data_IF_923225829686
#
_entry.id   IF_923225829686
#
_cell.length_a   1.000
_cell.length_b   1.000
_cell.length_c   1.000
_cell.angle_alpha   90.00
_cell.angle_beta   90.00
_cell.angle_gamma   90.00
#
_symmetry.space_group_name_H-M   'P 1'
#
loop_
_entity.id
_entity.type
_entity.pdbx_description
1 polymer ?
#
# COMPACT_ATOMS: atom_id res chain seq x y z
N UNK A 1 4.22 36.38 -41.50
CA UNK A 1 5.77 35.37 -40.61
C UNK A 1 5.56 36.60 -39.32
N UNK A 2 5.82 37.89 -39.31
CA UNK A 2 5.88 38.38 -38.23
C UNK A 2 4.86 38.30 -37.16
N UNK A 3 3.86 37.73 -37.21
CA UNK A 3 2.86 38.40 -36.05
C UNK A 3 2.29 36.58 -35.04
N UNK A 4 2.93 35.51 -35.61
CA UNK A 4 2.82 34.48 -35.37
C UNK A 4 4.21 34.12 -34.33
N UNK A 5 5.33 34.38 -34.73
CA UNK A 5 6.55 34.51 -33.90
C UNK A 5 6.52 35.16 -32.60
N UNK A 6 5.84 36.77 -32.90
CA UNK A 6 5.58 37.49 -31.31
C UNK A 6 4.90 36.97 -30.71
N UNK A 7 3.45 36.23 -31.00
CA UNK A 7 2.84 35.14 -30.06
C UNK A 7 3.71 34.10 -29.74
N UNK A 8 4.55 33.57 -30.18
CA UNK A 8 5.52 32.39 -29.60
C UNK A 8 6.35 32.61 -28.59
N UNK A 9 6.86 34.38 -28.78
CA UNK A 9 7.73 34.43 -27.78
C UNK A 9 6.83 34.91 -26.41
N UNK A 10 5.68 35.74 -26.52
CA UNK A 10 5.11 36.34 -25.25
C UNK A 10 4.42 34.82 -24.93
N UNK A 11 4.36 33.48 -25.35
CA UNK A 11 3.88 32.45 -25.15
C UNK A 11 4.64 32.21 -24.01
N UNK A 12 5.88 31.78 -24.59
CA UNK A 12 7.76 31.05 -23.63
C UNK A 12 7.56 31.92 -22.77
N UNK A 13 7.46 33.49 -22.61
CA UNK A 13 8.25 34.64 -21.60
C UNK A 13 6.69 34.53 -20.51
N UNK A 14 5.70 33.94 -20.66
CA UNK A 14 4.66 34.00 -20.13
C UNK A 14 4.99 32.52 -19.41
N UNK A 15 5.44 31.57 -19.97
CA UNK A 15 5.73 30.41 -19.18
C UNK A 15 7.08 30.50 -18.70
N UNK A 16 7.92 31.13 -18.93
CA UNK A 16 8.96 31.27 -18.21
C UNK A 16 9.03 32.14 -16.87
N UNK A 17 8.45 33.06 -16.89
CA UNK A 17 7.47 33.90 -15.66
C UNK A 17 6.73 32.71 -15.01
N UNK A 18 6.07 32.22 -15.37
CA UNK A 18 4.78 31.00 -14.25
C UNK A 18 6.44 30.47 -13.71
N UNK A 19 7.14 29.87 -14.20
CA UNK A 19 8.07 28.52 -13.98
C UNK A 19 8.76 29.45 -13.07
N UNK A 20 9.06 30.46 -13.03
CA UNK A 20 10.14 31.62 -12.08
C UNK A 20 9.27 32.25 -10.54
N UNK A 21 8.20 32.20 -10.88
CA UNK A 21 6.87 32.53 -9.99
C UNK A 21 7.07 31.43 -9.31
N UNK A 22 6.76 30.02 -9.78
CA UNK A 22 6.70 28.82 -9.32
C UNK A 22 8.16 28.46 -8.57
N UNK A 23 9.02 28.93 -9.43
CA UNK A 23 10.25 28.15 -8.15
C UNK A 23 10.49 29.31 -7.15
N UNK A 24 10.18 30.69 -7.15
CA UNK A 24 10.23 31.55 -6.04
C UNK A 24 8.90 30.98 -5.33
N UNK A 25 8.18 30.74 -5.58
CA UNK A 25 6.89 30.11 -4.61
C UNK A 25 7.69 28.91 -3.72
N UNK A 26 7.93 28.42 -4.61
CA UNK A 26 8.99 26.78 -3.86
C UNK A 26 10.12 27.11 -2.80
N UNK A 27 10.45 28.64 -3.72
CA UNK A 27 11.98 28.48 -2.36
C UNK A 27 11.12 29.47 -1.27
N UNK A 28 10.43 30.16 -1.31
CA UNK A 28 9.65 31.12 -0.27
C UNK A 28 8.95 30.80 1.13
N UNK A 29 8.95 29.09 1.23
CA UNK A 29 7.86 28.48 2.17
C UNK A 29 8.73 29.06 3.60
N UNK A 30 8.34 29.19 4.38
CA UNK A 30 8.95 29.70 5.77
C UNK A 30 9.81 28.32 5.88
N UNK A 31 11.36 27.83 5.94
CA UNK A 31 11.74 27.07 6.30
C UNK A 31 11.72 26.12 7.73
N UNK A 32 11.20 27.40 8.45
CA UNK A 32 10.65 26.98 9.92
C UNK A 32 9.76 26.34 9.89
N UNK A 33 8.31 26.28 9.29
CA UNK A 33 7.20 25.46 8.88
C UNK A 33 7.46 23.99 8.84
N UNK A 34 8.41 23.59 7.77
CA UNK A 34 9.18 22.06 7.38
C UNK A 34 10.14 21.47 8.18
N UNK A 35 11.08 22.77 8.78
CA UNK A 35 11.61 21.65 10.24
C UNK A 35 10.53 21.95 11.63
N UNK A 36 9.53 22.37 11.69
CA UNK A 36 8.84 22.21 12.63
C UNK A 36 7.83 20.85 12.30
N UNK A 37 7.50 20.45 10.87
CA UNK A 37 7.20 19.52 11.27
C UNK A 37 8.47 18.04 11.09
N UNK A 38 9.09 18.65 10.85
CA UNK A 38 9.89 17.11 10.63
C UNK A 38 10.64 16.97 12.19
N UNK A 39 10.80 18.00 12.86
CA UNK A 39 10.76 17.68 14.66
C UNK A 39 9.75 17.17 15.68
N UNK A 40 8.06 17.33 14.90
CA UNK A 40 7.44 17.26 15.03
C UNK A 40 7.14 15.73 15.29
N UNK A 41 7.57 15.24 13.52
CA UNK A 41 7.45 13.84 13.61
C UNK A 41 8.24 12.85 14.12
N UNK A 42 9.54 13.41 13.71
CA UNK A 42 10.64 12.65 14.72
C UNK A 42 10.14 12.76 16.68
N UNK A 43 9.97 13.78 16.94
CA UNK A 43 9.80 13.58 18.19
C UNK A 43 8.57 12.37 18.27
N UNK A 44 7.43 12.77 17.71
CA UNK A 44 6.26 12.01 17.93
C UNK A 44 7.02 10.33 17.60
N UNK A 45 8.02 10.38 16.83
CA UNK A 45 7.95 8.70 16.44
C UNK A 45 9.29 8.24 17.44
N UNK A 46 10.14 9.30 17.88
CA UNK A 46 10.73 8.69 19.16
C UNK A 46 9.96 8.43 20.41
N UNK A 47 8.95 8.92 20.87
CA UNK A 47 7.88 8.94 22.02
C UNK A 47 7.13 7.63 21.89
N UNK A 48 6.73 7.48 20.47
CA UNK A 48 6.13 6.33 20.32
C UNK A 48 6.68 4.92 20.16
N UNK A 49 8.57 5.02 19.88
CA UNK A 49 9.20 3.92 20.21
C UNK A 49 9.54 3.48 21.60
N UNK A 50 9.76 5.48 22.27
CA UNK A 50 10.09 5.01 24.03
C UNK A 50 8.76 3.92 24.81
N UNK A 51 7.88 4.26 24.01
CA UNK A 51 6.29 3.91 24.55
C UNK A 51 6.23 2.12 24.53
N UNK A 52 6.18 2.37 23.08
CA UNK A 52 6.24 0.36 22.66
C UNK A 52 7.33 0.08 23.55
N UNK A 53 8.37 0.04 23.55
CA UNK A 53 9.75 -0.38 24.57
C UNK A 53 8.96 -0.85 25.78
N UNK A 54 8.27 0.19 26.11
CA UNK A 54 8.20 0.24 27.92
C UNK A 54 6.90 -0.75 28.13
N UNK A 55 5.91 -0.24 27.67
CA UNK A 55 4.54 -0.63 27.45
C UNK A 55 4.32 -2.08 26.85
N UNK A 56 5.01 -2.44 25.71
CA UNK A 56 4.19 -3.55 24.77
C UNK A 56 5.29 -4.34 24.88
N UNK A 57 6.59 -4.47 23.88
CA UNK A 57 8.01 -5.44 23.69
C UNK A 57 8.47 -4.67 23.42
N UNK A 58 9.92 -5.02 23.16
CA UNK A 58 11.12 -4.30 22.15
C UNK A 58 11.14 -4.72 21.02
N UNK A 59 10.34 -5.90 20.83
CA UNK A 59 10.01 -6.43 19.10
C UNK A 59 9.47 -5.52 18.75
N UNK A 60 8.09 -5.45 19.38
CA UNK A 60 7.27 -4.31 18.93
C UNK A 60 7.69 -2.91 18.32
N UNK A 61 8.50 -2.30 18.96
CA UNK A 61 8.68 -0.87 19.01
C UNK A 61 10.11 -1.20 17.91
N UNK A 62 10.60 -2.19 18.16
CA UNK A 62 11.68 -2.09 16.63
C UNK A 62 10.94 -2.39 15.39
N UNK A 63 10.02 -2.83 15.20
CA UNK A 63 8.60 -2.98 14.42
C UNK A 63 8.12 -1.58 13.68
N UNK A 64 7.88 -0.66 14.57
CA UNK A 64 7.51 0.20 14.49
C UNK A 64 8.61 1.10 13.71
N UNK A 65 9.80 1.05 14.50
CA UNK A 65 11.04 1.65 13.65
C UNK A 65 10.94 0.92 11.97
N UNK A 66 10.87 -0.37 11.97
CA UNK A 66 11.31 -0.79 10.41
C UNK A 66 10.08 -0.68 9.91
N UNK A 67 8.85 -0.12 10.00
CA UNK A 67 7.65 -0.17 9.30
C UNK A 67 7.40 1.92 9.20
N UNK A 68 7.85 2.07 9.86
CA UNK A 68 8.30 4.03 9.75
C UNK A 68 9.55 4.12 8.19
N UNK A 69 10.05 3.40 8.45
CA UNK A 69 11.57 3.09 7.34
C UNK A 69 10.55 2.76 5.90
N UNK A 70 9.86 2.01 6.60
CA UNK A 70 9.04 1.19 5.79
C UNK A 70 7.83 2.71 4.91
N UNK A 71 7.17 3.25 5.62
CA UNK A 71 6.37 4.96 5.30
C UNK A 71 7.03 5.94 4.46
N UNK A 72 8.92 5.72 4.79
CA UNK A 72 9.84 6.52 4.23
C UNK A 72 9.90 6.15 2.61
N UNK A 73 10.00 4.75 2.38
CA UNK A 73 10.33 4.49 1.40
C UNK A 73 9.32 4.36 0.70
N UNK A 74 7.81 4.08 0.89
CA UNK A 74 6.37 3.99 0.10
C UNK A 74 6.26 5.42 -0.25
N UNK A 75 6.64 6.99 0.79
CA UNK A 75 6.59 8.05 -0.21
C UNK A 75 7.33 8.77 -0.82
N UNK A 76 8.81 7.98 -0.72
CA UNK A 76 9.63 8.73 -2.03
C UNK A 76 9.84 8.00 -3.32
N UNK A 77 9.05 6.88 -2.91
CA UNK A 77 9.38 5.67 -4.12
C UNK A 77 8.28 5.86 -4.91
N UNK A 78 7.19 6.79 -4.49
CA UNK A 78 5.74 6.74 -4.62
C UNK A 78 4.92 5.04 -5.14
N UNK A 79 6.02 4.52 -4.38
CA UNK A 79 5.29 2.63 -4.64
C UNK A 79 3.75 2.15 -4.17
N UNK A 80 2.96 2.74 -5.74
CA UNK A 80 1.56 2.66 -5.60
C UNK A 80 1.25 1.56 -6.76
N UNK A 81 0.65 0.18 -5.69
CA UNK A 81 -0.03 -0.90 -6.33
C UNK A 81 -1.04 -0.11 -7.35
N UNK A 82 -1.91 0.56 -7.43
CA UNK A 82 -3.25 1.45 -7.54
C UNK A 82 -2.05 2.01 -9.19
N UNK A 83 -1.22 3.06 -8.88
CA UNK A 83 -0.77 3.72 -9.89
C UNK A 83 -0.34 3.04 -11.10
N UNK A 84 0.68 1.92 -10.09
CA UNK A 84 1.24 0.64 -11.28
C UNK A 84 0.20 0.17 -12.62
N UNK A 85 -0.98 -0.12 -11.80
CA UNK A 85 -2.19 -1.06 -12.30
C UNK A 85 -2.75 0.69 -13.29
N UNK A 86 -3.42 1.41 -12.98
CA UNK A 86 -3.53 2.35 -13.73
C UNK A 86 -2.59 2.85 -15.28
N UNK A 87 -1.34 2.75 -14.85
CA UNK A 87 -0.61 3.19 -15.95
C UNK A 87 -0.61 2.18 -16.89
N UNK A 88 -0.65 0.97 -16.30
CA UNK A 88 -0.59 -0.29 -17.06
C UNK A 88 -2.14 -0.59 -18.22
N UNK A 89 -2.86 0.58 -17.12
CA UNK A 89 -4.18 0.23 -18.53
C UNK A 89 -4.51 1.32 -19.30
N UNK A 90 -3.95 2.91 -18.81
CA UNK A 90 -4.57 4.09 -19.25
C UNK A 90 -3.42 4.30 -20.73
N UNK A 91 -2.02 4.26 -19.82
CA UNK A 91 -0.60 4.19 -20.54
C UNK A 91 -0.09 2.97 -21.60
N UNK A 92 -0.29 1.98 -20.78
CA UNK A 92 0.41 1.16 -21.20
C UNK A 92 1.89 0.72 -20.53
N UNK A 93 2.13 1.99 -19.99
CA UNK A 93 3.58 1.95 -18.93
C UNK A 93 3.27 0.88 -17.81
N UNK A 94 4.64 -0.15 -17.94
CA UNK A 94 4.49 -1.48 -17.28
C UNK A 94 5.75 -1.32 -16.28
N UNK A 95 6.26 -0.19 -16.24
CA UNK A 95 7.51 -0.61 -15.05
C UNK A 95 7.24 -0.75 -13.79
N UNK A 96 6.34 0.05 -13.04
CA UNK A 96 5.55 -0.28 -11.77
C UNK A 96 5.37 -1.95 -11.70
N UNK A 97 4.65 -2.37 -12.82
CA UNK A 97 4.59 -4.32 -12.76
C UNK A 97 5.74 -5.28 -12.32
N UNK A 98 6.53 -4.46 -13.47
CA UNK A 98 7.88 -5.19 -13.51
C UNK A 98 8.44 -4.87 -12.47
N UNK A 99 8.74 -3.76 -11.57
CA UNK A 99 9.43 -3.09 -10.53
C UNK A 99 8.75 -4.31 -9.27
N UNK A 100 6.88 -4.33 -9.31
CA UNK A 100 6.93 -5.55 -8.29
C UNK A 100 6.83 -7.08 -8.80
N UNK A 101 7.44 -7.35 -9.76
CA UNK A 101 7.88 -8.79 -9.81
C UNK A 101 9.24 -9.12 -9.24
N UNK A 102 10.29 -8.05 -9.68
CA UNK A 102 11.40 -7.98 -8.92
C UNK A 102 11.26 -7.80 -7.37
N UNK A 103 10.07 -7.58 -6.63
CA UNK A 103 10.12 -7.49 -5.55
C UNK A 103 9.34 -8.47 -4.87
N UNK A 104 8.50 -9.18 -5.43
CA UNK A 104 8.46 -10.75 -5.29
C UNK A 104 9.28 -11.63 -5.15
N UNK A 105 10.13 -11.90 -6.70
CA UNK A 105 10.66 -12.53 -6.47
C UNK A 105 12.37 -12.24 -5.03
N UNK A 106 12.66 -10.93 -5.09
CA UNK A 106 13.33 -11.24 -3.97
C UNK A 106 13.03 -11.09 -2.49
N UNK A 107 11.75 -11.14 -2.38
CA UNK A 107 10.91 -11.45 -1.09
C UNK A 107 10.64 -13.16 -1.35
N UNK A 108 10.41 -14.14 -2.09
CA UNK A 108 10.39 -15.38 -2.28
C UNK A 108 11.90 -16.04 -1.79
N UNK A 109 12.86 -15.42 -2.11
CA UNK A 109 14.20 -15.79 -2.15
C UNK A 109 14.37 -15.45 -0.37
N UNK A 110 14.45 -14.29 0.31
CA UNK A 110 14.36 -13.89 1.68
C UNK A 110 13.08 -14.93 2.04
N UNK A 111 12.52 -15.03 1.86
CA UNK A 111 11.20 -15.89 2.87
C UNK A 111 11.38 -17.71 3.47
N UNK A 112 12.05 -17.97 1.82
CA UNK A 112 11.95 -19.31 1.80
C UNK A 112 12.76 -20.14 2.80
N UNK A 113 13.80 -19.42 3.18
CA UNK A 113 14.67 -20.23 4.52
C UNK A 113 13.88 -20.66 5.74
N UNK A 114 13.41 -18.88 5.96
CA UNK A 114 12.32 -18.77 7.47
C UNK A 114 11.25 -19.87 7.37
N UNK A 115 10.69 -19.94 5.83
CA UNK A 115 9.47 -20.86 5.57
C UNK A 115 9.56 -22.30 6.03
N UNK A 116 11.27 -22.81 5.25
CA UNK A 116 11.61 -23.99 5.35
C UNK A 116 12.06 -24.24 7.10
N UNK A 117 12.85 -23.82 7.61
CA UNK A 117 12.76 -23.67 9.24
C UNK A 117 11.67 -24.13 10.02
N UNK A 118 10.82 -22.94 9.42
CA UNK A 118 9.33 -23.12 10.47
C UNK A 118 9.25 -22.07 11.79
N UNK A 119 10.37 -21.37 12.30
CA UNK A 119 10.57 -21.50 13.71
C UNK A 119 11.77 -19.79 13.13
N UNK A 120 11.40 -19.37 14.15
CA UNK A 120 12.58 -17.36 14.08
C UNK A 120 12.77 -17.65 15.25
N UNK A 121 13.81 -17.30 16.13
CA UNK A 121 13.93 -16.63 17.62
C UNK A 121 13.36 -17.96 18.28
N UNK A 122 12.48 -17.23 18.84
CA UNK A 122 11.25 -17.99 20.03
C UNK A 122 9.92 -18.48 19.50
N UNK A 123 10.16 -17.82 18.34
CA UNK A 123 8.58 -17.82 18.22
C UNK A 123 8.43 -18.90 16.68
N UNK A 124 7.07 -18.99 16.36
CA UNK A 124 6.77 -19.89 14.90
C UNK A 124 6.40 -19.38 13.63
N UNK A 125 6.88 -19.40 12.51
CA UNK A 125 6.78 -18.82 11.64
C UNK A 125 5.78 -19.26 10.66
N UNK A 126 5.04 -18.12 10.46
CA UNK A 126 3.06 -18.43 9.86
C UNK A 126 3.29 -18.30 8.17
N UNK A 127 2.97 -18.64 7.74
CA UNK A 127 3.34 -18.22 6.03
C UNK A 127 1.52 -17.69 5.60
N UNK A 128 1.67 -16.30 4.87
CA UNK A 128 0.27 -15.85 4.38
C UNK A 128 -0.26 -16.77 3.94
N UNK A 129 -1.08 -18.07 3.59
CA UNK A 129 -1.57 -19.16 2.92
C UNK A 129 -3.18 -19.19 3.15
N UNK A 130 -3.85 -18.55 2.65
CA UNK A 130 -5.54 -18.42 2.20
C UNK A 130 -5.65 -18.97 1.31
N UNK A 131 -7.40 -19.24 1.91
CA UNK A 131 -8.03 -20.56 0.81
C UNK A 131 -8.31 -19.69 -0.30
N UNK A 132 -7.91 -20.05 -1.87
CA UNK A 132 -8.58 -19.90 -3.32
C UNK A 132 -9.71 -20.45 -3.08
N UNK A 133 -10.76 -18.94 -3.99
CA UNK A 133 -12.05 -18.98 -4.00
C UNK A 133 -12.89 -17.56 -4.27
N UNK A 134 -14.20 -18.01 -4.42
CA UNK A 134 -15.06 -16.62 -4.64
C UNK A 134 -14.88 -15.71 -4.02
N UNK A 135 -15.00 -15.77 -2.88
CA UNK A 135 -15.27 -15.22 -1.98
C UNK A 135 -13.40 -13.88 -2.15
N UNK A 136 -12.57 -14.63 -2.58
CA UNK A 136 -11.34 -13.48 -3.04
C UNK A 136 -10.95 -13.15 -3.90
N UNK A 137 -11.97 -13.60 -5.21
CA UNK A 137 -11.84 -13.24 -6.40
C UNK A 137 -13.14 -11.79 -6.22
N UNK A 138 -14.25 -11.60 -5.95
CA UNK A 138 -14.91 -10.92 -5.83
C UNK A 138 -14.26 -9.85 -4.71
N UNK A 139 -13.81 -10.16 -3.81
CA UNK A 139 -13.06 -9.62 -2.59
C UNK A 139 -12.21 -8.46 -3.37
N UNK A 140 -11.40 -9.10 -3.88
CA UNK A 140 -10.15 -8.51 -4.75
C UNK A 140 -10.59 -7.75 -5.97
N UNK A 141 -11.57 -7.89 -6.91
CA UNK A 141 -12.24 -7.11 -7.97
C UNK A 141 -12.81 -6.00 -6.81
N UNK A 142 -13.79 -6.03 -5.74
CA UNK A 142 -14.65 -4.94 -5.10
C UNK A 142 -13.26 -3.97 -4.87
N UNK A 143 -12.41 -4.59 -4.08
CA UNK A 143 -11.22 -3.94 -3.93
C UNK A 143 -9.98 -3.39 -4.98
N UNK A 144 -10.23 -4.01 -5.90
CA UNK A 144 -9.49 -3.32 -7.41
C UNK A 144 -10.37 -1.97 -7.39
N UNK A 145 -11.95 -2.07 -7.75
CA UNK A 145 -12.38 -0.60 -7.79
C UNK A 145 -12.30 0.35 -6.93
N UNK A 146 -12.38 -0.29 -5.74
CA UNK A 146 -11.81 0.66 -4.84
C UNK A 146 -11.07 1.26 -4.96
N UNK A 147 -9.35 1.15 -5.24
CA UNK A 147 -8.33 1.42 -5.07
C UNK A 147 -8.42 2.38 -6.30
N UNK A 148 -8.80 2.48 -7.06
CA UNK A 148 -8.62 2.82 -8.04
C UNK A 148 -9.48 4.57 -7.60
N UNK A 149 -10.66 4.47 -7.11
CA UNK A 149 -11.80 5.41 -6.80
C UNK A 149 -10.77 6.31 -5.62
N UNK A 150 -10.66 5.63 -4.77
CA UNK A 150 -9.86 6.25 -3.81
C UNK A 150 -8.47 6.60 -3.46
N UNK A 151 -7.79 6.26 -5.00
CA UNK A 151 -6.73 7.24 -5.45
C UNK A 151 -5.72 6.51 -4.79
N UNK A 152 -5.68 5.44 -4.00
CA UNK A 152 -4.69 4.69 -3.22
C UNK A 152 -5.02 3.51 -2.84
N UNK A 153 -3.95 2.57 -2.89
CA UNK A 153 -4.46 1.07 -2.01
C UNK A 153 -3.92 1.35 -0.30
N UNK A 154 -4.47 0.31 0.54
CA UNK A 154 -4.06 0.37 1.68
C UNK A 154 -3.06 1.28 2.30
N UNK A 155 -1.81 0.85 2.02
CA UNK A 155 -0.48 1.42 2.29
C UNK A 155 -0.26 2.80 1.45
N UNK A 156 -1.22 3.19 0.39
CA UNK A 156 -1.30 4.20 -0.61
C UNK A 156 -2.21 5.45 0.78
N UNK A 157 -3.50 4.84 0.95
CA UNK A 157 -4.04 5.58 2.19
C UNK A 157 -3.15 5.99 3.10
N UNK A 158 -2.14 5.42 3.65
CA UNK A 158 -1.80 5.74 4.97
C UNK A 158 -0.38 6.75 4.45
N UNK A 159 0.32 6.09 3.52
CA UNK A 159 0.87 7.40 3.11
C UNK A 159 0.90 8.75 2.34
N UNK A 160 -0.51 8.34 1.92
CA UNK A 160 -1.11 9.91 1.70
C UNK A 160 -1.65 10.97 3.08
N UNK A 161 -2.48 10.10 3.32
CA UNK A 161 -2.87 10.38 4.98
C UNK A 161 -1.78 11.13 5.65
N UNK A 162 -0.25 10.55 5.88
CA UNK A 162 1.07 10.79 6.81
C UNK A 162 1.29 12.18 6.07
N UNK A 163 1.56 11.86 4.41
CA UNK A 163 2.07 13.33 3.50
C UNK A 163 1.04 14.36 3.41
N UNK A 164 -0.15 14.42 4.04
CA UNK A 164 -1.24 15.48 4.10
C UNK A 164 -2.08 16.06 2.88
N UNK A 165 -2.54 14.23 2.23
CA UNK A 165 -3.49 14.61 1.37
C UNK A 165 -5.18 14.42 2.00
N UNK A 166 -6.10 15.30 2.07
CA UNK A 166 -7.03 15.33 2.60
C UNK A 166 -8.17 14.36 1.92
N UNK A 167 -7.64 13.47 0.86
CA UNK A 167 -8.33 12.32 0.17
C UNK A 167 -7.97 11.06 1.06
N UNK A 168 -6.56 11.34 1.10
CA UNK A 168 -6.24 9.76 2.12
C UNK A 168 -7.16 9.72 2.86
N UNK A 169 -7.32 10.75 3.83
CA UNK A 169 -8.01 10.52 4.82
C UNK A 169 -9.78 9.92 4.97
N UNK A 170 -9.82 10.99 3.97
CA UNK A 170 -11.71 10.51 3.53
C UNK A 170 -11.45 8.93 2.82
N UNK A 171 -11.13 8.41 2.34
CA UNK A 171 -10.00 7.09 1.54
C UNK A 171 -10.64 6.37 3.10
N UNK A 172 -9.71 6.45 4.45
CA UNK A 172 -9.39 5.78 5.26
C UNK A 172 -10.42 5.87 6.11
N UNK A 173 -11.36 6.58 6.27
CA UNK A 173 -12.07 6.37 7.20
C UNK A 173 -13.64 5.52 5.84
N UNK A 174 -13.93 5.90 5.04
CA UNK A 174 -14.66 4.70 4.23
C UNK A 174 -13.87 3.20 4.07
N UNK A 175 -12.57 3.37 4.34
CA UNK A 175 -11.70 2.06 4.47
C UNK A 175 -12.13 1.13 6.07
N UNK A 176 -13.01 2.11 7.00
CA UNK A 176 -12.95 0.99 8.56
C UNK A 176 -14.04 0.75 8.26
N UNK A 177 -15.15 1.87 7.57
CA UNK A 177 -16.72 1.69 7.70
C UNK A 177 -16.92 0.36 6.65
N UNK A 178 -15.99 0.15 5.55
CA UNK A 178 -16.09 -0.88 4.88
C UNK A 178 -15.49 -2.31 5.38
N UNK A 179 -14.34 -2.14 6.06
CA UNK A 179 -13.80 -3.31 7.44
C UNK A 179 -15.16 -3.82 8.10
N UNK A 180 -15.69 -3.23 8.66
CA UNK A 180 -16.42 -3.61 9.71
C UNK A 180 -17.37 -4.06 8.95
N UNK A 181 -17.78 -3.60 7.82
CA UNK A 181 -19.53 -4.20 6.98
C UNK A 181 -19.14 -5.72 6.30
N UNK A 182 -17.69 -5.72 6.17
CA UNK A 182 -16.99 -7.18 5.40
C UNK A 182 -16.69 -8.12 6.76
N UNK A 183 -16.62 -7.80 7.41
CA UNK A 183 -17.09 -8.70 9.24
C UNK A 183 -17.81 -9.16 9.57
N UNK A 184 -19.12 -7.91 9.10
CA UNK A 184 -20.07 -8.71 9.63
C UNK A 184 -20.77 -9.63 7.98
N UNK A 185 -20.57 -9.58 7.12
CA UNK A 185 -20.79 -10.37 6.17
C UNK A 185 -19.75 -11.63 6.06
N UNK A 186 -18.75 -12.31 6.59
CA UNK A 186 -17.71 -12.74 6.40
C UNK A 186 -17.61 -14.29 6.63
N UNK A 187 -19.11 -14.48 7.03
CA UNK A 187 -19.50 -15.91 7.52
C UNK A 187 -19.92 -16.46 6.20
N UNK A 188 -20.86 -15.16 5.69
CA UNK A 188 -21.48 -15.96 4.33
C UNK A 188 -20.82 -16.33 2.93
N UNK A 189 -19.55 -15.11 2.88
CA UNK A 189 -18.18 -15.55 1.85
C UNK A 189 -17.74 -16.65 2.48
N UNK A 190 -17.75 -17.03 3.78
CA UNK A 190 -16.85 -18.62 3.65
C UNK A 190 -17.32 -19.52 3.97
N UNK A 191 -18.43 -19.70 3.52
CA UNK A 191 -19.34 -20.70 2.64
C UNK A 191 -19.47 -20.34 1.35
N UNK A 192 -18.75 -19.93 0.40
CA UNK A 192 -19.06 -19.83 -1.24
C UNK A 192 -17.89 -21.03 -1.58
N UNK A 193 -17.94 -21.41 -2.62
CA UNK A 193 -16.74 -21.97 -3.48
C UNK A 193 -15.78 -21.70 -3.10
N UNK A 194 -14.82 -22.74 -2.87
CA UNK A 194 -13.15 -22.57 -2.30
C UNK A 194 -12.39 -23.68 -2.83
N UNK A 195 -11.63 -23.81 -3.15
CA UNK A 195 -10.60 -24.78 -3.29
C UNK A 195 -9.49 -25.26 -2.04
N UNK A 196 -9.94 -24.38 -0.82
CA UNK A 196 -9.15 -24.58 0.38
C UNK A 196 -7.61 -23.99 0.15
N UNK A 197 -6.90 -23.93 0.69
CA UNK A 197 -5.53 -23.35 0.67
C UNK A 197 -4.28 -23.82 0.61
N UNK A 198 -3.94 -23.77 -0.87
CA UNK A 198 -2.79 -23.88 -1.66
C UNK A 198 -1.60 -23.42 -1.51
N UNK A 199 -0.65 -24.03 -1.20
CA UNK A 199 0.88 -23.27 -0.80
C UNK A 199 1.51 -24.25 -1.87
N UNK A 200 2.61 -23.59 -2.69
CA UNK A 200 3.17 -24.47 -4.11
C UNK A 200 4.60 -24.51 -3.09
N UNK A 201 4.68 -24.51 -1.94
CA UNK A 201 6.11 -25.25 -1.54
C UNK A 201 5.69 -26.47 -0.65
N UNK A 202 4.32 -26.60 -0.40
CA UNK A 202 4.17 -27.63 0.43
C UNK A 202 3.33 -28.81 -1.09
N UNK A 203 2.99 -28.25 -2.18
CA UNK A 203 2.26 -29.31 -3.03
C UNK A 203 3.45 -29.71 -3.89
N UNK A 204 4.52 -28.87 -4.07
CA UNK A 204 5.77 -29.03 -5.07
C UNK A 204 7.19 -29.35 -4.81
N UNK A 205 7.65 -29.09 -2.93
CA UNK A 205 8.98 -28.85 -2.15
C UNK A 205 9.12 -27.58 -2.71
N UNK A 206 10.24 -26.87 -1.52
CA UNK A 206 10.66 -25.79 -2.12
C UNK A 206 11.31 -25.35 -2.93
N UNK A 207 12.01 -26.29 -3.42
CA UNK A 207 12.39 -25.71 -5.41
C UNK A 207 11.56 -25.67 -5.97
N UNK A 208 10.06 -26.19 -6.36
CA UNK A 208 9.78 -26.52 -7.12
C UNK A 208 8.62 -25.05 -6.97
N UNK A 209 8.06 -25.32 -5.74
CA UNK A 209 7.28 -23.99 -5.33
C UNK A 209 8.13 -22.74 -5.72
N UNK A 210 9.43 -22.66 -5.24
CA UNK A 210 10.42 -21.67 -5.93
C UNK A 210 10.40 -21.21 -7.55
N UNK A 211 10.53 -22.65 -8.07
CA UNK A 211 10.81 -22.30 -9.58
C UNK A 211 9.22 -22.25 -10.56
N UNK A 212 8.00 -22.44 -9.30
CA UNK A 212 7.00 -22.29 -10.34
C UNK A 212 6.49 -21.08 -10.06
N UNK A 213 6.75 -20.43 -8.40
CA UNK A 213 6.49 -18.88 -8.15
C UNK A 213 7.07 -17.96 -9.12
N UNK A 214 8.37 -18.27 -9.92
CA UNK A 214 9.44 -17.87 -10.60
C UNK A 214 8.88 -17.71 -11.82
N UNK A 215 8.22 -18.42 -12.25
CA UNK A 215 7.98 -18.97 -13.55
C UNK A 215 6.48 -18.04 -14.27
N UNK A 216 5.80 -17.82 -12.93
CA UNK A 216 4.44 -17.12 -12.59
C UNK A 216 4.65 -15.65 -12.94
N UNK A 217 5.72 -15.01 -12.13
CA UNK A 217 6.27 -13.89 -12.41
C UNK A 217 7.28 -13.25 -13.27
N UNK A 218 7.69 -14.40 -14.35
CA UNK A 218 8.56 -14.01 -15.22
C UNK A 218 7.78 -14.33 -16.26
N UNK A 219 6.51 -14.90 -16.33
CA UNK A 219 5.25 -14.61 -17.67
C UNK A 219 4.69 -13.31 -17.57
N UNK A 220 4.00 -12.83 -16.19
CA UNK A 220 3.72 -11.45 -16.19
C UNK A 220 4.91 -10.72 -16.37
N UNK A 221 6.15 -10.91 -16.24
CA UNK A 221 7.15 -9.67 -16.65
C UNK A 221 7.54 -9.71 -18.11
N UNK A 222 7.50 -10.37 -18.64
CA UNK A 222 7.26 -10.75 -20.08
C UNK A 222 6.29 -9.99 -20.89
N UNK A 223 4.96 -10.20 -20.35
CA UNK A 223 3.59 -9.97 -21.15
C UNK A 223 3.47 -8.77 -20.56
N UNK A 224 4.06 -7.68 -19.74
CA UNK A 224 4.30 -6.43 -19.24
C UNK A 224 5.29 -6.06 -20.55
N UNK A 225 6.17 -6.27 -20.31
CA UNK A 225 7.11 -5.95 -21.28
C UNK A 225 6.48 -6.36 -23.19
N UNK A 226 6.04 -7.24 -23.48
CA UNK A 226 5.46 -7.42 -24.65
C UNK A 226 4.05 -6.02 -24.85
N UNK A 227 3.53 -6.65 -23.97
CA UNK A 227 2.47 -5.44 -23.77
C UNK A 227 3.12 -3.95 -24.10
N UNK A 228 3.89 -3.19 -23.43
CA UNK A 228 5.06 -2.24 -23.37
C UNK A 228 4.99 -1.93 -24.82
N UNK A 229 6.04 -2.73 -25.09
CA UNK A 229 6.55 -2.49 -26.58
C UNK A 229 5.31 -2.81 -27.86
N UNK A 230 4.01 -3.62 -27.42
CA UNK A 230 2.89 -3.16 -28.94
C UNK A 230 2.43 -1.50 -28.86
N UNK A 231 1.91 -0.82 -26.75
CA UNK A 231 1.24 0.17 -26.82
C UNK A 231 2.39 1.56 -27.08
N UNK A 232 3.24 1.22 -27.01
CA UNK A 232 4.87 2.25 -26.98
C UNK A 232 5.49 2.14 -27.50
N UNK A 233 6.56 3.14 -28.14
CA UNK A 233 7.56 3.09 -29.26
C UNK A 233 8.81 2.36 -28.30
N UNK A 234 8.76 3.31 -27.03
CA UNK A 234 10.14 2.82 -26.25
C UNK A 234 9.82 1.62 -25.06
N UNK A 235 10.11 0.91 -24.30
CA UNK A 235 10.28 0.49 -22.88
C UNK A 235 11.02 1.39 -22.13
N UNK A 236 9.94 1.72 -20.84
CA UNK A 236 10.57 2.46 -19.57
C UNK A 236 12.03 2.04 -18.92
N UNK A 237 12.74 2.15 -18.48
CA UNK A 237 13.75 1.47 -17.89
C UNK A 237 13.52 1.20 -16.28
N UNK A 238 13.72 0.15 -16.11
CA UNK A 238 14.02 -0.41 -14.39
C UNK A 238 14.73 0.66 -13.22
N UNK A 239 15.77 0.69 -14.08
CA UNK A 239 16.74 1.40 -13.73
C UNK A 239 17.40 2.72 -14.18
N UNK A 240 16.84 3.71 -13.00
CA UNK A 240 17.46 5.09 -13.57
C UNK A 240 19.10 5.46 -13.64
N UNK A 241 19.87 5.42 -14.27
CA UNK A 241 21.36 5.59 -14.61
C UNK A 241 21.60 7.12 -13.79
N UNK A 242 20.70 7.06 -12.50
CA UNK A 242 21.36 8.36 -11.97
C UNK A 242 22.20 8.27 -11.16
N UNK A 243 23.50 9.29 -10.63
CA UNK A 243 24.48 9.41 -9.96
C UNK A 243 24.02 9.37 -8.51
N UNK A 244 24.24 8.30 -7.44
CA UNK A 244 23.84 8.34 -6.12
C UNK A 244 24.32 10.01 -5.68
N UNK A 245 23.46 10.48 -4.67
CA UNK A 245 23.36 11.26 -3.87
C UNK A 245 22.94 11.24 -2.67
N UNK A 246 23.41 11.96 -1.73
CA UNK A 246 23.18 11.73 -0.04
C UNK A 246 21.63 12.82 -0.08
N UNK A 247 21.36 13.55 -0.89
CA UNK A 247 20.18 14.44 -0.65
C UNK A 247 19.49 13.96 -1.22
N UNK A 248 19.22 12.61 -2.68
CA UNK A 248 18.10 12.61 -2.72
C UNK A 248 17.77 10.70 -2.08
N UNK A 249 18.77 10.40 -1.03
CA UNK A 249 18.11 9.36 -0.11
C UNK A 249 17.45 10.17 0.62
N UNK A 250 17.84 11.44 1.08
CA UNK A 250 16.72 11.96 2.35
C UNK A 250 15.70 12.59 1.35
N UNK A 251 16.02 12.81 0.41
CA UNK A 251 15.04 13.99 -0.29
C UNK A 251 13.87 13.38 -1.41
N UNK A 252 14.37 12.64 -1.77
CA UNK A 252 13.73 12.27 -3.02
C UNK A 252 13.87 12.31 -4.13
N UNK A 253 13.05 11.90 -5.55
CA UNK A 253 12.17 11.04 -5.14
C UNK A 253 13.21 10.03 -5.45
N UNK A 254 12.85 8.08 -5.12
CA UNK A 254 13.82 7.08 -5.37
C UNK A 254 12.89 6.47 -6.36
N UNK A 255 14.09 4.99 -7.44
CA UNK A 255 13.26 4.71 -7.96
C UNK A 255 12.25 3.39 -7.85
N UNK A 256 11.27 3.11 -8.76
CA UNK A 256 10.53 2.03 -8.43
C UNK A 256 11.39 0.58 -7.39
N UNK A 257 12.27 0.04 -8.39
CA UNK A 257 13.33 -0.95 -7.76
C UNK A 257 13.53 -0.49 -6.37
N UNK A 258 14.46 0.38 -6.07
CA UNK A 258 15.04 0.93 -4.88
C UNK A 258 13.54 0.51 -4.02
N UNK A 259 12.68 1.37 -4.14
CA UNK A 259 11.47 1.14 -3.12
C UNK A 259 11.00 -0.52 -2.93
N UNK A 260 11.07 -0.67 -4.04
CA UNK A 260 10.44 -2.53 -3.94
C UNK A 260 11.61 -3.17 -2.78
N UNK A 261 12.77 -3.04 -3.55
CA UNK A 261 13.71 -3.60 -2.58
C UNK A 261 13.67 -3.50 -0.99
N UNK A 262 13.47 -2.23 -0.90
CA UNK A 262 12.91 -1.87 0.92
C UNK A 262 11.77 -2.60 1.28
N UNK A 263 10.66 -2.70 0.39
CA UNK A 263 9.66 -3.11 0.50
C UNK A 263 10.10 -5.13 1.25
N UNK A 264 10.66 -5.69 0.10
CA UNK A 264 10.88 -6.80 0.21
C UNK A 264 11.81 -7.22 1.53
N UNK A 265 12.58 -6.17 1.49
CA UNK A 265 13.59 -6.60 3.17
C UNK A 265 13.25 -5.84 4.03
N UNK A 266 12.35 -5.25 4.15
CA UNK A 266 11.03 -4.49 5.12
C UNK A 266 10.09 -5.73 5.35
N UNK A 267 9.36 -6.33 4.55
CA UNK A 267 8.25 -7.61 4.83
C UNK A 267 9.24 -8.27 5.78
N UNK A 268 10.61 -8.81 4.94
CA UNK A 268 11.12 -10.02 5.43
C UNK A 268 11.09 -9.93 6.98
N UNK A 269 11.79 -8.79 7.27
CA UNK A 269 12.39 -8.27 8.71
C UNK A 269 10.89 -8.44 9.50
N UNK A 270 10.17 -7.84 9.26
CA UNK A 270 8.94 -8.29 9.97
C UNK A 270 8.22 -9.36 10.18
N UNK A 271 8.41 -10.03 8.86
CA UNK A 271 8.36 -11.88 8.78
C UNK A 271 9.22 -12.56 10.19
N UNK A 272 10.47 -12.19 10.18
CA UNK A 272 11.40 -12.45 10.82
C UNK A 272 11.19 -12.08 12.34
N UNK A 273 10.69 -11.15 12.76
CA UNK A 273 10.59 -10.57 14.10
C UNK A 273 8.80 -10.72 14.69
N UNK A 274 8.04 -10.36 13.86
CA UNK A 274 6.78 -10.82 14.50
C UNK A 274 6.50 -12.31 14.26
N UNK A 275 6.72 -13.11 12.93
CA UNK A 275 6.14 -14.67 12.95
C UNK A 275 5.49 -14.56 12.13
N UNK A 276 4.42 -13.47 11.58
CA UNK A 276 3.95 -13.62 10.65
C UNK A 276 3.69 -11.88 9.43
N UNK A 277 4.00 -12.83 7.82
CA UNK A 277 4.00 -11.19 7.25
C UNK A 277 3.76 -9.99 7.17
N UNK A 278 3.78 -8.95 6.46
CA UNK A 278 3.47 -7.87 6.59
C UNK A 278 2.22 -7.71 6.26
N UNK A 279 1.30 -7.12 7.42
CA UNK A 279 -0.24 -6.44 6.77
C UNK A 279 -0.60 -5.09 7.38
N UNK A 280 -1.63 -4.73 7.15
CA UNK A 280 -2.19 -3.65 7.38
C UNK A 280 -3.22 -3.07 7.65
N UNK A 281 -4.65 -4.38 6.72
CA UNK A 281 -6.08 -3.82 7.28
C UNK A 281 -6.57 -4.56 8.69
N UNK A 282 -5.89 -5.87 9.24
CA UNK A 282 -6.36 -6.24 10.25
C UNK A 282 -6.66 -4.83 11.19
N UNK A 283 -5.93 -3.77 11.40
CA UNK A 283 -5.78 -2.29 12.30
C UNK A 283 -7.31 -1.76 12.08
N UNK A 284 -7.73 -1.55 10.77
CA UNK A 284 -9.06 -0.94 10.34
C UNK A 284 -10.30 -1.51 10.54
N UNK A 285 -10.40 -2.92 10.56
CA UNK A 285 -11.66 -3.71 10.92
C UNK A 285 -11.76 -3.77 12.72
N UNK A 286 -10.11 -3.55 13.31
CA UNK A 286 -10.27 -3.25 14.97
C UNK A 286 -10.86 -2.10 15.38
N UNK A 287 -10.53 -1.07 14.72
CA UNK A 287 -10.91 0.40 15.07
C UNK A 287 -12.11 0.32 14.55
N UNK A 288 -12.57 -0.18 13.87
CA UNK A 288 -14.31 -0.08 13.35
C UNK A 288 -14.94 -0.44 14.40
N UNK A 289 -14.33 -1.69 14.70
CA UNK A 289 -15.11 -2.78 15.98
C UNK A 289 -15.28 -2.62 17.07
N UNK A 290 -13.92 -1.75 17.62
CA UNK A 290 -14.17 -1.06 18.87
C UNK A 290 -15.33 0.47 18.77
N UNK A 291 -14.92 1.14 17.64
CA UNK A 291 -15.82 1.98 17.61
C UNK A 291 -17.14 1.83 17.79
N UNK A 292 -17.49 0.76 16.73
CA UNK A 292 -18.93 -0.23 16.96
C UNK A 292 -19.25 -0.17 18.09
N UNK A 293 -18.66 -1.19 18.95
CA UNK A 293 -18.95 -2.03 20.46
C UNK A 293 -19.17 -0.58 21.14
N UNK A 294 -18.64 0.82 20.92
CA UNK A 294 -18.80 1.81 21.67
C UNK A 294 -20.03 2.43 21.74
N UNK A 295 -20.88 2.11 20.35
CA UNK A 295 -22.39 2.38 19.93
C UNK A 295 -23.16 0.94 20.43
N UNK A 296 -22.83 0.05 21.27
CA UNK A 296 -23.35 -0.90 21.82
C UNK A 296 -23.32 -2.03 20.51
N UNK A 297 -23.19 -1.97 19.70
CA UNK A 297 -23.20 -3.14 18.67
C UNK A 297 -22.55 -4.53 18.91
N UNK A 298 -22.98 -5.84 19.02
CA UNK A 298 -22.74 -6.85 19.37
C UNK A 298 -21.29 -7.32 18.57
N UNK A 299 -20.38 -6.90 18.74
CA UNK A 299 -19.14 -6.97 17.83
C UNK A 299 -18.55 -8.20 18.06
N UNK A 300 -18.79 -9.10 19.13
CA UNK A 300 -17.93 -10.64 19.90
C UNK A 300 -19.34 -11.38 19.12
N UNK A 301 -20.16 -11.27 18.89
CA UNK A 301 -20.94 -12.35 18.05
C UNK A 301 -20.70 -12.56 16.71
N UNK A 302 -19.82 -11.47 16.27
CA UNK A 302 -19.73 -11.72 14.38
C UNK A 302 -18.54 -13.31 14.62
N UNK A 303 -19.05 -13.42 13.63
CA UNK A 303 -18.03 -14.70 13.44
C UNK A 303 -16.29 -14.38 13.06
N UNK A 304 -16.30 -13.35 12.75
CA UNK A 304 -14.99 -12.76 12.04
C UNK A 304 -13.97 -12.44 13.35
N UNK A 305 -14.81 -12.08 14.86
CA UNK A 305 -14.17 -11.47 16.12
C UNK A 305 -14.23 -12.84 16.82
N UNK A 306 -14.50 -13.73 16.56
CA UNK A 306 -14.48 -15.20 17.20
C UNK A 306 -13.41 -15.69 16.99
N UNK A 307 -12.11 -15.68 15.60
CA UNK A 307 -11.32 -16.41 15.49
C UNK A 307 -10.61 -15.87 16.92
N UNK A 308 -9.74 -17.07 17.46
CA UNK A 308 -8.54 -16.40 18.44
C UNK A 308 -7.70 -15.34 18.45
N UNK A 309 -7.42 -14.85 17.40
CA UNK A 309 -6.13 -13.86 17.37
C UNK A 309 -7.42 -12.47 16.92
N UNK A 310 -8.46 -12.39 16.59
CA UNK A 310 -9.04 -11.08 16.32
C UNK A 310 -10.16 -10.92 17.76
N UNK A 311 -10.58 -12.36 18.32
CA UNK A 311 -10.92 -12.46 19.42
C UNK A 311 -9.83 -11.57 20.81
N UNK A 312 -9.06 -12.31 20.57
CA UNK A 312 -7.82 -11.47 21.81
C UNK A 312 -7.72 -10.17 21.43
N UNK A 313 -7.73 -9.40 20.18
CA UNK A 313 -7.62 -7.49 19.69
C UNK A 313 -8.28 -7.42 20.33
N UNK A 314 -9.73 -7.83 20.22
CA UNK A 314 -10.67 -7.20 21.13
C UNK A 314 -10.74 -6.56 22.42
N UNK A 315 -9.97 -7.16 23.32
CA UNK A 315 -9.60 -7.31 24.69
C UNK A 315 -8.49 -6.60 24.97
N UNK A 316 -7.61 -6.24 24.24
CA UNK A 316 -6.88 -5.42 24.63
C UNK A 316 -6.37 -4.20 23.61
N UNK A 317 -5.51 -2.99 24.14
CA UNK A 317 -5.50 -2.16 23.46
C UNK A 317 -5.05 -1.61 21.95
N UNK A 318 -5.63 -1.26 21.32
CA UNK A 318 -5.66 -0.74 19.79
C UNK A 318 -4.14 -0.53 19.77
N UNK A 319 -3.50 -0.06 20.48
CA UNK A 319 -2.06 0.27 20.77
C UNK A 319 -1.08 -1.04 20.89
N UNK A 320 -1.69 -2.02 21.53
CA UNK A 320 -1.06 -3.38 21.62
C UNK A 320 -1.44 -4.27 20.32
N UNK A 321 -2.34 -4.10 19.33
CA UNK A 321 -2.41 -4.47 17.40
C UNK A 321 -0.72 -3.88 16.83
N UNK A 322 0.25 -4.72 16.43
CA UNK A 322 1.04 -4.92 15.70
C UNK A 322 0.95 -4.21 14.68
N UNK A 323 -0.54 -4.59 13.50
CA UNK A 323 -0.89 -3.10 12.50
C UNK A 323 -1.07 -1.97 12.51
N UNK A 324 -1.93 -1.60 14.02
CA UNK A 324 -2.13 -0.17 14.43
C UNK A 324 -1.20 0.60 15.06
N UNK A 325 -0.06 -0.18 15.25
CA UNK A 325 1.78 0.64 15.15
C UNK A 325 1.87 0.50 13.83
N UNK A 326 2.27 -0.34 13.41
CA UNK A 326 2.98 -0.42 12.20
C UNK A 326 2.18 1.01 10.77
N UNK A 327 0.84 0.93 11.12
CA UNK A 327 -0.10 2.05 10.12
C UNK A 327 0.60 3.25 10.90
N UNK A 328 0.40 4.00 11.73
CA UNK A 328 0.94 4.62 12.27
C UNK A 328 2.02 5.29 11.59
N UNK A 329 2.99 4.10 12.19
CA UNK A 329 4.72 4.15 11.76
C UNK A 329 4.47 4.91 10.38
N UNK A 330 3.89 3.94 9.12
CA UNK A 330 4.04 4.32 8.18
C UNK A 330 3.05 5.79 7.84
N UNK A 331 2.64 6.47 8.87
CA UNK A 331 1.73 7.35 8.52
C UNK A 331 2.81 8.58 9.14
N UNK A 332 3.80 8.86 10.13
CA UNK A 332 4.79 9.26 10.72
C UNK A 332 6.17 9.58 9.95
N UNK A 333 6.39 7.90 8.97
CA UNK A 333 7.65 7.73 8.15
C UNK A 333 7.05 9.03 7.26
N UNK A 334 5.75 8.71 6.40
CA UNK A 334 5.70 8.99 5.16
C UNK A 334 5.59 11.02 5.72
N UNK A 335 4.90 11.68 6.80
CA UNK A 335 5.37 12.98 7.40
C UNK A 335 6.66 13.33 7.39
N UNK A 336 7.49 12.03 7.95
CA UNK A 336 9.28 12.70 7.73
C UNK A 336 9.58 12.84 6.78
N UNK A 337 9.19 12.00 5.47
CA UNK A 337 9.41 11.91 4.20
C UNK A 337 9.22 13.34 3.49
N UNK A 338 8.17 13.46 3.68
CA UNK A 338 7.05 15.05 3.08
C UNK A 338 7.45 16.13 3.64
N UNK A 339 8.06 16.30 4.65
CA UNK A 339 8.17 17.39 5.52
C UNK A 339 9.94 17.83 4.93
N UNK A 340 11.14 16.63 5.19
CA UNK A 340 12.34 16.24 4.66
C UNK A 340 12.15 16.92 2.96
N UNK A 341 11.57 16.77 2.09
CA UNK A 341 11.09 16.77 0.86
C UNK A 341 10.28 18.30 0.31
N UNK A 342 10.04 18.50 1.82
CA UNK A 342 9.33 20.21 1.56
C UNK A 342 8.04 20.19 0.82
N UNK A 343 7.25 18.91 0.41
CA UNK A 343 5.96 18.79 0.42
C UNK A 343 5.00 19.47 1.54
N UNK A 344 4.60 19.87 2.59
CA UNK A 344 3.60 20.24 3.28
C UNK A 344 3.40 21.63 3.12
N UNK A 345 2.75 22.53 3.62
CA UNK A 345 1.55 21.69 4.03
C UNK A 345 -0.01 21.83 3.01
N UNK A 346 0.69 22.39 1.76
CA UNK A 346 -0.37 22.89 0.58
C UNK A 346 -1.79 21.66 -0.17
N UNK A 347 -1.42 20.21 0.36
CA UNK A 347 -2.34 19.72 -0.23
C UNK A 347 -3.62 19.11 0.66
N UNK A 348 -3.45 20.04 2.38
CA UNK A 348 -4.38 19.17 3.02
C UNK A 348 -5.72 20.31 2.75
N UNK A 349 -5.03 21.41 2.92
CA UNK A 349 -6.49 22.61 2.24
C UNK A 349 -7.04 23.08 0.65
N UNK A 350 -6.90 22.15 -0.04
CA UNK A 350 -7.55 22.09 -1.38
C UNK A 350 -9.11 21.66 -1.22
N UNK A 351 -9.70 22.53 -1.53
CA UNK A 351 -11.35 22.41 -1.60
C UNK A 351 -11.38 21.26 -2.79
N UNK A 352 -12.28 20.40 -2.55
CA UNK A 352 -12.39 19.30 -3.00
C UNK A 352 -13.60 18.77 -3.35
N UNK A 353 -14.44 18.68 -4.58
CA UNK A 353 -15.49 19.03 -5.23
C UNK A 353 -16.22 17.70 -4.86
N UNK A 354 -17.86 17.81 -3.92
CA UNK A 354 -18.67 16.76 -3.67
C UNK A 354 -18.16 15.46 -4.45
N UNK A 355 -18.39 14.83 -5.96
CA UNK A 355 -18.36 14.37 -6.61
C UNK A 355 -17.29 13.21 -5.70
N UNK A 356 -15.99 13.99 -6.26
CA UNK A 356 -14.73 13.61 -5.43
C UNK A 356 -14.58 13.09 -3.96
N UNK A 357 -15.32 13.70 -3.34
CA UNK A 357 -15.56 13.16 -1.84
C UNK A 357 -16.16 11.71 -1.93
N UNK A 358 -17.49 11.59 -2.43
CA UNK A 358 -18.22 10.34 -2.65
C UNK A 358 -17.44 9.51 -3.24
N UNK A 359 -17.16 9.71 -4.13
CA UNK A 359 -16.14 8.75 -4.87
C UNK A 359 -15.26 8.32 -4.16
N UNK A 360 -14.32 9.07 -3.45
CA UNK A 360 -12.93 8.70 -2.47
C UNK A 360 -13.55 7.75 -1.18
N UNK A 361 -14.55 8.45 -0.77
CA UNK A 361 -15.34 7.69 0.28
C UNK A 361 -15.88 6.40 -0.29
N UNK A 362 -16.53 6.13 -1.11
CA UNK A 362 -17.33 4.67 -1.88
C UNK A 362 -16.04 3.87 -2.07
N UNK A 363 -14.91 4.55 -2.40
CA UNK A 363 -13.41 3.77 -3.04
C UNK A 363 -12.87 3.11 -1.77
N UNK A 364 -12.97 4.16 -0.66
CA UNK A 364 -12.61 3.70 0.71
C UNK A 364 -13.23 2.46 1.36
N UNK A 365 -14.57 2.56 1.08
CA UNK A 365 -15.84 1.20 1.57
C UNK A 365 -15.45 0.25 0.55
N UNK A 366 -15.47 0.33 -0.36
CA UNK A 366 -15.61 -1.28 -1.00
C UNK A 366 -13.83 -1.86 -1.43
N UNK A 367 -12.50 -0.86 -0.88
CA UNK A 367 -11.82 -1.73 -0.65
C UNK A 367 -11.97 -2.53 0.91
N UNK A 368 -12.26 -1.32 1.68
CA UNK A 368 -12.27 -1.92 3.36
C UNK A 368 -13.01 -3.30 2.97
N UNK A 369 -13.93 -3.45 2.61
CA UNK A 369 -15.13 -4.69 2.19
C UNK A 369 -14.50 -5.59 1.34
N UNK A 370 -13.60 -5.30 0.58
CA UNK A 370 -13.14 -6.44 0.16
C UNK A 370 -12.06 -7.02 0.28
N UNK A 371 -11.15 -6.39 1.29
CA UNK A 371 -10.31 -6.71 1.74
C UNK A 371 -10.42 -7.38 3.06
N UNK A 372 -11.49 -7.34 3.27
CA UNK A 372 -11.91 -8.55 4.44
C UNK A 372 -12.45 -9.79 4.01
N UNK A 373 -12.98 -9.72 3.29
CA UNK A 373 -13.75 -11.26 2.55
C UNK A 373 -12.12 -11.82 1.28
N UNK A 374 -11.42 -11.17 0.87
CA UNK A 374 -10.41 -11.44 0.17
C UNK A 374 -9.00 -11.95 1.24
N UNK A 375 -8.98 -12.02 2.79
CA UNK A 375 -8.09 -12.27 3.85
C UNK A 375 -7.06 -11.00 3.36
N UNK A 376 -7.05 -9.95 2.78
CA UNK A 376 -6.06 -8.66 3.20
C UNK A 376 -6.17 -8.19 1.52
N UNK A 377 -5.50 -7.24 1.41
CA UNK A 377 -5.00 -6.14 0.38
C UNK A 377 -3.47 -6.01 -0.64
N UNK A 378 -3.69 -5.62 -0.96
CA UNK A 378 -2.03 -5.53 -1.94
C UNK A 378 -1.11 -5.91 -1.14
N UNK A 379 -0.64 -5.46 0.26
CA UNK A 379 0.12 -5.64 0.73
C UNK A 379 -0.03 -7.21 1.33
N UNK A 380 -0.84 -7.44 2.19
CA UNK A 380 -1.13 -8.63 2.59
C UNK A 380 -1.81 -9.88 1.96
N UNK A 381 -2.32 -9.59 1.05
CA UNK A 381 -3.09 -10.83 0.27
C UNK A 381 -1.86 -10.83 -1.20
N UNK A 382 -1.81 -9.78 -1.84
CA UNK A 382 -0.95 -10.16 -3.04
C UNK A 382 0.42 -10.27 -2.24
N UNK A 383 1.60 -9.17 -2.08
CA UNK A 383 2.63 -9.05 -1.79
C UNK A 383 3.15 -10.28 -0.85
N UNK A 384 2.77 -10.13 0.36
CA UNK A 384 2.77 -11.00 1.50
C UNK A 384 2.40 -12.59 1.03
N UNK A 385 1.19 -12.72 0.51
CA UNK A 385 0.59 -14.13 -0.35
C UNK A 385 1.30 -14.61 -1.30
N UNK A 386 2.07 -14.03 -2.36
CA UNK A 386 2.81 -14.17 -3.07
C UNK A 386 4.31 -14.68 -2.24
N UNK A 387 4.85 -13.71 -1.69
CA UNK A 387 6.01 -14.12 -0.69
C UNK A 387 5.98 -15.08 -0.19
N UNK A 388 4.80 -15.54 0.19
CA UNK A 388 4.53 -16.61 0.91
C UNK A 388 4.23 -18.12 0.16
N UNK A 389 4.41 -17.85 -1.38
CA UNK A 389 4.48 -19.15 -1.93
C UNK A 389 2.52 -19.06 -2.03
N UNK A 390 2.12 -18.44 -1.53
CA UNK A 390 0.35 -19.25 -2.01
C UNK A 390 -0.43 -18.64 -2.96
N UNK A 391 -0.98 -19.33 -3.79
CA UNK A 391 -1.76 -19.33 -4.83
C UNK A 391 -2.70 -18.43 -4.72
N UNK A 392 -3.50 -18.23 -3.47
CA UNK A 392 -4.25 -16.98 -3.09
C UNK A 392 -3.72 -15.68 -3.28
N UNK A 393 -2.68 -15.29 -3.62
CA UNK A 393 -1.69 -13.82 -3.88
C UNK A 393 -1.77 -13.67 -5.83
N UNK A 394 -2.18 -14.72 -6.10
CA UNK A 394 -2.26 -15.07 -7.69
C UNK A 394 -3.83 -14.58 -8.03
N UNK A 395 -4.34 -15.39 -8.03
CA UNK A 395 -6.06 -15.25 -7.96
C UNK A 395 -6.54 -13.56 -7.45
N UNK A 396 -5.89 -13.20 -6.46
CA UNK A 396 -6.10 -11.85 -5.62
C UNK A 396 -6.06 -10.78 -6.67
N UNK A 397 -4.42 -10.87 -7.46
CA UNK A 397 -3.95 -9.85 -8.35
C UNK A 397 -4.82 -9.92 -9.44
N UNK A 398 -5.46 -11.05 -10.10
CA UNK A 398 -6.33 -11.48 -11.21
C UNK A 398 -7.72 -10.46 -10.85
N UNK A 399 -8.17 -10.44 -10.14
CA UNK A 399 -9.70 -9.95 -9.53
C UNK A 399 -9.44 -8.40 -9.15
N UNK A 400 -7.80 -8.23 -8.90
CA UNK A 400 -7.90 -6.88 -8.12
C UNK A 400 -7.23 -5.80 -9.93
N UNK A 401 -6.96 -6.76 -10.44
CA UNK A 401 -6.29 -6.18 -11.65
C UNK A 401 -7.70 -5.88 -12.76
N UNK A 402 -8.62 -6.69 -12.76
CA UNK A 402 -10.16 -6.76 -13.29
C UNK A 402 -10.69 -5.60 -12.69
N UNK A 403 -11.14 -5.34 -11.62
CA UNK A 403 -11.73 -4.24 -10.83
C UNK A 403 -11.10 -3.29 -10.91
N UNK A 404 -9.62 -2.86 -11.05
CA UNK A 404 -8.86 -1.60 -11.85
C UNK A 404 -9.51 -1.34 -13.06
N UNK A 405 -9.51 -2.23 -13.72
CA UNK A 405 -10.36 -1.89 -14.96
C UNK A 405 -11.59 -0.68 -15.30
N UNK A 406 -12.43 -1.70 -14.47
CA UNK A 406 -13.82 -0.49 -14.02
C UNK A 406 -13.53 0.79 -13.22
N UNK A 407 -12.73 0.10 -12.39
CA UNK A 407 -12.70 1.58 -11.32
C UNK A 407 -11.76 2.82 -12.02
N UNK A 408 -10.96 2.45 -13.24
CA UNK A 408 -9.95 3.92 -14.19
C UNK A 408 -11.34 4.38 -15.03
N UNK A 409 -12.22 3.28 -15.22
CA UNK A 409 -13.03 4.44 -15.92
C UNK A 409 -14.33 4.98 -15.50
N UNK A 410 -14.57 4.46 -13.90
CA UNK A 410 -15.23 5.25 -13.19
C UNK A 410 -14.89 6.15 -12.68
N UNK A 411 -13.42 6.87 -12.35
CA UNK A 411 -12.49 7.74 -12.13
C UNK A 411 -13.41 9.23 -12.31
N UNK A 412 -13.31 9.47 -13.84
CA UNK A 412 -13.96 10.78 -14.67
C UNK A 412 -15.04 10.84 -14.08
N UNK A 413 -15.89 10.31 -13.62
CA UNK A 413 -17.67 10.46 -12.78
C UNK A 413 -17.00 10.86 -11.85
N UNK A 414 -16.31 10.90 -10.96
CA UNK A 414 -15.62 11.55 -9.21
C UNK A 414 -14.63 12.46 -9.71
N UNK A 415 -14.47 13.32 -10.76
CA UNK A 415 -14.12 13.81 -10.98
C UNK A 415 -12.49 13.48 -10.85
N UNK A 416 -12.08 12.75 -11.01
CA UNK A 416 -10.87 12.14 -10.53
C UNK A 416 -9.90 11.83 -12.06
N UNK A 417 -8.59 11.94 -12.12
CA UNK A 417 -8.17 12.80 -13.49
C UNK A 417 -7.42 11.07 -13.81
N UNK A 418 -7.53 10.39 -14.68
CA UNK A 418 -6.69 8.80 -15.05
C UNK A 418 -5.18 9.86 -15.67
N UNK A 419 -4.52 9.73 -14.57
CA UNK A 419 -2.98 9.82 -14.77
C UNK A 419 -2.17 9.04 -14.88
#
# INVERSE_FOLDING_TARGET
>A
MASSELRILDLEARTRARQDLEARTRARQPEQAQRAWTAAALIVFVLGFLYLWNSVSPTHAILFLVTGVLGVALYHAHFGFTTSFRHLIVSGRTVGLRAQMIMFALANVLFLPLLIRGHAFDHAIKASVYPVGLSVLVGSFLFGIGMQLGDGCASGTLYHTGGGDARGILTLVGFIVGSFVGSVHYAWWMNTPSIGKISLIQSLGPVGGLAVNFAIMAFIFAIALWLERRRNSDVEPLFNHQPWNVSRVVKGPWSWVAGGVVLAVGNFVVLALSGKPWGITSAFALWAAKLSALVGYPVQSLPYWQTPQNAAALHHSVLQNLETTDDIAIMLGALLAASLAGALPKRYLRPMPWQMIIGVLAGGILMGYGARIAFGCNIGAYFSGVASFSLHGWEWFLGALLGSLLGVRLRPVCRLQNR
#
